data_IF_679127888310
#
_entry.id   IF_679127888310
#
_cell.length_a   1.000
_cell.length_b   1.000
_cell.length_c   1.000
_cell.angle_alpha   90.00
_cell.angle_beta   90.00
_cell.angle_gamma   90.00
#
_symmetry.space_group_name_H-M   'P 1'
#
loop_
_entity.id
_entity.type
_entity.pdbx_description
1 polymer ?
#
# COMPACT_ATOMS: atom_id res chain seq x y z
N UNK A 1 2.76 5.81 -14.12
CA UNK A 1 1.68 5.52 -13.59
C UNK A 1 2.81 5.59 -12.18
N UNK A 2 2.72 6.37 -11.07
CA UNK A 2 2.98 6.81 -10.22
C UNK A 2 1.86 7.28 -8.91
N UNK A 3 2.31 6.37 -7.88
CA UNK A 3 1.72 6.29 -6.51
C UNK A 3 1.82 6.95 -5.37
N UNK A 4 2.97 7.45 -5.19
CA UNK A 4 3.45 8.17 -4.63
C UNK A 4 4.62 9.21 -5.41
N UNK A 5 4.84 10.48 -5.32
CA UNK A 5 5.41 11.64 -5.22
C UNK A 5 5.89 12.58 -4.16
N UNK A 6 7.17 13.00 -4.45
CA UNK A 6 7.17 14.33 -3.06
C UNK A 6 7.99 15.24 -3.64
N UNK A 7 7.32 16.59 -3.01
CA UNK A 7 8.48 18.03 -3.61
C UNK A 7 9.38 18.27 -2.13
N UNK A 8 9.53 19.31 -2.14
CA UNK A 8 10.20 20.11 -0.94
C UNK A 8 9.13 20.46 0.18
N UNK A 9 7.70 20.18 -0.27
CA UNK A 9 6.64 20.83 1.16
C UNK A 9 5.73 19.31 1.42
N UNK A 10 6.06 18.36 0.48
CA UNK A 10 5.31 17.26 0.78
C UNK A 10 5.05 16.13 0.32
N UNK A 11 4.28 14.95 0.11
CA UNK A 11 3.89 13.96 0.06
C UNK A 11 2.47 14.35 -0.97
N UNK A 12 2.76 13.99 -2.57
CA UNK A 12 1.38 13.66 -3.05
C UNK A 12 1.16 11.75 -3.78
N UNK A 13 0.14 11.74 -2.81
CA UNK A 13 -0.54 10.49 -3.13
C UNK A 13 -1.53 10.47 -4.23
N UNK A 14 -1.52 9.50 -4.82
CA UNK A 14 -2.44 9.07 -6.26
C UNK A 14 -2.98 7.89 -5.38
N UNK A 15 -4.42 8.16 -5.68
CA UNK A 15 -5.13 6.82 -5.06
C UNK A 15 -6.14 6.09 -5.70
N UNK A 16 -6.31 6.86 -7.43
CA UNK A 16 -6.51 5.98 -7.96
C UNK A 16 -5.76 5.18 -9.44
N UNK A 17 -6.67 4.52 -8.96
CA UNK A 17 -5.46 2.86 -10.01
C UNK A 17 -5.86 3.38 -11.42
N UNK A 18 -5.00 3.11 -12.35
CA UNK A 18 -4.66 3.34 -14.11
C UNK A 18 -5.64 2.69 -14.64
N UNK A 19 -6.28 1.36 -13.89
CA UNK A 19 -7.28 0.84 -14.68
C UNK A 19 -8.53 1.22 -14.66
N UNK A 20 -8.68 2.54 -13.25
CA UNK A 20 -9.75 3.38 -13.60
C UNK A 20 -10.16 4.67 -14.42
N UNK A 21 -9.35 4.35 -15.73
CA UNK A 21 -9.28 5.49 -16.88
C UNK A 21 -10.27 5.53 -17.73
N UNK A 22 -11.58 5.23 -17.21
CA UNK A 22 -13.17 5.48 -17.60
C UNK A 22 -13.64 6.79 -16.59
N UNK A 23 -13.28 6.84 -15.28
CA UNK A 23 -13.73 7.53 -14.20
C UNK A 23 -13.20 9.16 -15.41
N UNK A 24 -13.60 10.42 -14.77
CA UNK A 24 -13.28 11.77 -14.79
C UNK A 24 -12.19 12.14 -14.70
N UNK A 25 -10.94 12.69 -15.40
CA UNK A 25 -9.69 13.48 -15.42
C UNK A 25 -9.68 14.10 -14.53
N UNK A 26 -10.64 15.16 -14.29
CA UNK A 26 -10.72 16.12 -13.42
C UNK A 26 -11.31 16.14 -12.13
N UNK A 27 -11.58 14.69 -12.31
CA UNK A 27 -11.77 14.18 -10.29
C UNK A 27 -10.84 14.42 -9.74
N UNK A 28 -10.66 14.47 -8.34
CA UNK A 28 -9.71 14.89 -7.42
C UNK A 28 -9.15 13.26 -6.84
N UNK A 29 -8.01 12.86 -7.35
CA UNK A 29 -7.71 12.01 -7.37
C UNK A 29 -6.47 11.87 -6.63
N UNK A 30 -5.70 12.68 -6.60
CA UNK A 30 -4.23 13.39 -5.62
C UNK A 30 -5.09 14.01 -4.40
N UNK A 31 -4.37 13.33 -3.17
CA UNK A 31 -4.15 13.74 -2.03
C UNK A 31 -2.62 14.18 -1.91
N UNK A 32 -2.81 15.52 -1.20
CA UNK A 32 -1.40 16.29 -0.71
C UNK A 32 -1.52 15.79 0.57
N UNK A 33 -0.18 15.64 1.33
CA UNK A 33 0.16 15.26 2.45
C UNK A 33 1.14 16.53 2.79
N UNK A 34 1.02 17.66 3.09
CA UNK A 34 2.28 18.37 3.93
C UNK A 34 3.05 17.59 4.87
N UNK A 35 4.74 17.93 4.73
CA UNK A 35 5.27 17.24 5.59
C UNK A 35 5.15 17.22 7.38
N UNK A 36 4.10 18.53 7.29
CA UNK A 36 4.10 19.27 8.76
C UNK A 36 3.37 18.29 9.51
N UNK A 37 2.42 17.42 8.55
CA UNK A 37 1.26 16.84 8.67
C UNK A 37 1.48 15.64 8.97
N UNK A 38 2.68 14.69 8.73
CA UNK A 38 3.34 13.45 8.97
C UNK A 38 3.93 13.70 10.36
N UNK A 39 3.64 12.56 10.90
CA UNK A 39 4.47 12.27 12.03
C UNK A 39 5.72 11.33 12.67
N UNK A 40 5.34 10.53 11.51
CA UNK A 40 6.27 9.64 11.32
C UNK A 40 6.14 8.73 9.90
N UNK A 41 6.81 8.16 9.90
CA UNK A 41 7.24 6.77 8.75
C UNK A 41 8.14 5.58 9.15
N UNK A 42 7.36 4.72 8.38
CA UNK A 42 7.41 3.30 8.73
C UNK A 42 7.82 2.41 7.10
N UNK A 43 8.91 1.36 7.02
CA UNK A 43 9.29 0.93 5.98
C UNK A 43 8.88 -0.52 6.52
N UNK A 44 7.55 -0.97 5.60
CA UNK A 44 7.77 -2.56 6.38
C UNK A 44 8.05 -3.59 5.29
N UNK A 45 8.79 -4.58 5.71
CA UNK A 45 9.28 -5.24 4.62
C UNK A 45 8.20 -6.89 5.09
N UNK A 46 7.17 -7.32 4.06
CA UNK A 46 6.95 -8.53 4.46
C UNK A 46 6.97 -10.10 3.78
N UNK A 47 7.34 -11.18 4.10
CA UNK A 47 7.59 -11.97 3.40
C UNK A 47 6.69 -13.14 3.93
N UNK A 48 6.19 -13.29 2.55
CA UNK A 48 5.27 -14.66 2.17
C UNK A 48 5.79 -15.67 1.65
N UNK A 49 5.59 -16.86 2.19
CA UNK A 49 5.94 -18.54 2.10
C UNK A 49 5.04 -19.18 0.83
N UNK A 50 4.78 -19.00 -0.14
CA UNK A 50 3.45 -20.00 -0.66
C UNK A 50 4.09 -21.33 -1.65
N UNK A 51 3.77 -22.24 -0.81
CA UNK A 51 3.82 -23.73 -1.37
C UNK A 51 3.32 -23.34 -2.57
N UNK A 52 4.45 -23.50 -3.72
CA UNK A 52 4.14 -24.44 -5.23
C UNK A 52 2.86 -25.83 -5.55
N UNK A 53 2.63 -25.72 -6.31
CA UNK A 53 1.67 -27.04 -6.68
C UNK A 53 2.88 -28.24 -7.03
N UNK A 54 4.30 -27.61 -7.29
CA UNK A 54 4.75 -28.66 -7.49
C UNK A 54 5.82 -28.87 -6.50
N UNK A 55 5.30 -28.57 -4.97
CA UNK A 55 6.47 -28.57 -3.24
C UNK A 55 7.53 -28.08 -3.60
N UNK A 56 7.71 -26.76 -4.76
CA UNK A 56 8.61 -25.95 -4.17
C UNK A 56 7.82 -24.28 -3.51
N UNK A 57 8.97 -24.15 -2.09
CA UNK A 57 8.35 -23.02 -1.43
C UNK A 57 8.83 -22.28 -2.60
N UNK A 58 7.52 -21.36 -2.50
CA UNK A 58 8.02 -19.64 -3.50
C UNK A 58 7.75 -18.71 -1.92
N UNK A 59 8.91 -18.00 -1.75
CA UNK A 59 9.14 -16.60 -1.16
C UNK A 59 8.27 -15.57 -1.96
N UNK A 60 7.91 -14.14 -1.84
CA UNK A 60 7.27 -14.00 -2.22
C UNK A 60 7.42 -12.63 -1.18
N UNK A 61 8.41 -11.55 -1.43
CA UNK A 61 8.30 -10.70 -0.48
C UNK A 61 7.19 -8.99 -1.05
N UNK A 62 6.51 -8.43 0.32
CA UNK A 62 6.12 -7.07 -0.13
C UNK A 62 6.25 -6.34 0.72
N UNK A 63 6.54 -4.99 0.20
CA UNK A 63 7.03 -3.95 1.07
C UNK A 63 5.88 -3.16 0.81
N UNK A 64 6.08 -2.09 1.72
CA UNK A 64 4.86 -1.34 2.60
C UNK A 64 5.60 -0.01 2.61
N UNK A 65 4.96 1.40 2.90
CA UNK A 65 5.31 2.44 2.98
C UNK A 65 4.33 2.77 4.23
N UNK A 66 4.82 2.82 5.17
CA UNK A 66 3.08 3.69 6.12
C UNK A 66 3.70 4.46 6.61
N UNK A 67 2.41 5.76 6.43
CA UNK A 67 3.05 7.39 6.55
C UNK A 67 2.24 7.27 8.30
N UNK A 68 2.20 7.91 9.33
CA UNK A 68 1.42 8.10 10.54
C UNK A 68 1.17 9.24 10.16
N UNK A 69 0.00 9.92 10.36
CA UNK A 69 -0.23 11.31 9.75
C UNK A 69 -0.58 11.85 11.52
N UNK A 70 -0.56 12.87 11.79
CA UNK A 70 -1.38 13.75 12.49
C UNK A 70 -2.80 13.54 12.75
N UNK A 71 -3.97 13.81 13.85
CA UNK A 71 -4.93 13.32 13.91
C UNK A 71 -5.57 14.31 13.19
N UNK A 72 -5.86 15.57 12.93
CA UNK A 72 -6.02 16.38 12.33
C UNK A 72 -6.05 15.89 10.39
N UNK A 73 -4.83 15.68 10.06
CA UNK A 73 -5.07 15.27 8.79
C UNK A 73 -4.80 13.92 8.43
N UNK A 74 -4.91 12.70 8.83
CA UNK A 74 -5.50 11.81 8.97
C UNK A 74 -7.09 11.75 8.65
N UNK A 75 -8.14 12.79 9.63
CA UNK A 75 -9.37 12.75 9.80
C UNK A 75 -9.97 13.42 8.29
N UNK A 76 -9.25 13.78 7.75
CA UNK A 76 -9.33 14.57 6.21
C UNK A 76 -8.46 13.68 5.24
N UNK A 77 -8.03 13.12 4.95
CA UNK A 77 -7.48 12.13 4.33
C UNK A 77 -8.15 10.71 4.07
N UNK A 78 -8.24 10.16 5.48
CA UNK A 78 -9.01 8.79 5.35
C UNK A 78 -10.03 8.60 4.73
N UNK A 79 -10.81 9.73 4.95
CA UNK A 79 -12.72 9.58 4.23
C UNK A 79 -12.08 9.76 2.66
N UNK A 80 -11.11 10.26 1.97
CA UNK A 80 -11.27 10.80 0.84
C UNK A 80 -10.34 9.15 -0.42
N UNK A 81 -9.71 8.22 0.94
CA UNK A 81 -9.24 6.95 0.48
C UNK A 81 -9.95 6.44 0.58
N UNK A 82 -10.98 6.21 1.84
CA UNK A 82 -12.18 5.42 1.71
C UNK A 82 -13.03 5.49 0.18
N UNK A 83 -13.49 6.62 0.13
CA UNK A 83 -14.64 6.96 -0.84
C UNK A 83 -14.03 6.26 -2.43
N UNK A 84 -12.95 6.19 -2.47
CA UNK A 84 -12.30 6.26 -4.14
C UNK A 84 -11.64 4.40 -3.85
N UNK A 85 -11.33 4.20 -2.62
CA UNK A 85 -11.16 2.44 -2.84
C UNK A 85 -12.36 2.04 -2.84
N UNK A 86 -14.02 2.13 -2.49
CA UNK A 86 -14.83 1.60 -2.43
C UNK A 86 -15.73 1.88 -3.79
N UNK A 87 -15.24 2.53 -4.45
CA UNK A 87 -15.63 3.01 -5.64
C UNK A 87 -15.98 2.42 -6.70
N UNK A 88 -17.15 2.24 -7.14
CA UNK A 88 -17.06 0.84 -8.36
C UNK A 88 -16.95 1.44 -9.87
N UNK A 89 -15.70 0.88 -10.20
CA UNK A 89 -15.83 1.13 -11.70
C UNK A 89 -17.10 1.05 -12.54
N UNK A 90 -17.82 2.15 -14.01
CA UNK A 90 -18.93 1.89 -14.61
C UNK A 90 -19.25 0.53 -15.07
N UNK A 91 -20.54 0.61 -14.82
CA UNK A 91 -21.04 -1.15 -14.87
C UNK A 91 -20.67 -2.16 -16.22
N UNK A 92 -20.49 -1.09 -17.40
CA UNK A 92 -20.10 -1.52 -18.88
C UNK A 92 -18.89 -2.33 -18.90
N UNK A 93 -17.99 -2.39 -18.22
CA UNK A 93 -16.37 -2.96 -18.44
C UNK A 93 -15.83 -4.40 -18.14
N UNK A 94 -16.99 -5.56 -18.19
CA UNK A 94 -16.81 -7.04 -17.28
C UNK A 94 -15.01 -7.38 -18.70
N UNK A 95 -14.12 -6.56 -19.72
CA UNK A 95 -13.01 -6.86 -19.72
C UNK A 95 -11.73 -6.59 -18.61
N UNK A 96 -12.89 -5.48 -17.43
CA UNK A 96 -11.49 -5.39 -16.42
C UNK A 96 -11.50 -6.29 -15.42
N UNK A 97 -13.08 -7.17 -15.33
CA UNK A 97 -12.76 -7.94 -13.73
C UNK A 97 -12.17 -8.88 -14.04
N UNK A 98 -11.25 -9.61 -15.30
CA UNK A 98 -10.92 -10.44 -15.35
C UNK A 98 -8.86 -9.99 -15.36
N UNK A 99 -9.42 -8.76 -15.21
CA UNK A 99 -7.52 -8.06 -14.42
C UNK A 99 -7.14 -8.33 -13.30
N UNK A 100 -6.91 -9.61 -12.37
CA UNK A 100 -7.07 -10.22 -11.01
C UNK A 100 -5.55 -9.29 -10.91
N UNK A 101 -4.95 -8.46 -11.49
CA UNK A 101 -3.62 -8.48 -11.16
C UNK A 101 -3.06 -6.84 -10.83
N UNK A 102 -3.13 -7.26 -9.02
CA UNK A 102 -1.86 -5.78 -8.62
C UNK A 102 -2.43 -4.69 -8.18
N UNK A 103 -3.79 -4.29 -8.17
CA UNK A 103 -4.09 -2.65 -7.85
C UNK A 103 -3.38 -2.00 -6.76
N UNK A 104 -2.32 -1.33 -6.38
CA UNK A 104 -1.53 -0.70 -5.42
C UNK A 104 -3.14 0.30 -5.18
N UNK A 105 -3.74 -0.53 -4.12
CA UNK A 105 -4.39 0.63 -3.60
C UNK A 105 -4.08 1.15 -2.53
N UNK A 106 -3.92 2.26 -1.99
CA UNK A 106 -3.56 2.79 -0.72
C UNK A 106 -4.20 2.10 0.12
N UNK A 107 -3.57 1.94 1.36
CA UNK A 107 -4.59 1.11 2.08
C UNK A 107 -4.19 2.18 3.90
N UNK A 108 -5.48 1.74 4.55
CA UNK A 108 -5.66 2.55 5.75
C UNK A 108 -5.62 1.56 6.77
N UNK A 109 -4.34 0.77 7.31
CA UNK A 109 -4.66 -0.11 8.67
C UNK A 109 -4.87 0.19 9.90
N UNK A 110 -4.56 1.39 9.84
CA UNK A 110 -5.00 2.03 11.04
C UNK A 110 -5.63 3.60 10.91
N UNK A 111 -6.59 4.19 12.50
CA UNK A 111 -6.87 5.72 12.09
C UNK A 111 -6.21 6.66 11.66
N UNK A 112 -4.65 6.36 11.93
CA UNK A 112 -4.06 7.44 11.41
C UNK A 112 -3.03 7.53 10.64
N UNK A 113 -2.91 6.22 9.99
CA UNK A 113 -2.16 5.30 9.69
C UNK A 113 -2.52 4.99 8.00
N UNK A 114 -1.46 6.00 6.94
CA UNK A 114 -1.99 5.38 5.43
C UNK A 114 -0.78 4.48 4.91
N UNK A 115 -0.88 3.22 4.24
CA UNK A 115 0.10 2.38 3.60
C UNK A 115 -0.07 2.36 2.61
N UNK A 116 0.93 2.79 1.82
CA UNK A 116 1.34 2.79 0.21
C UNK A 116 2.39 1.66 -0.27
N UNK A 117 1.57 0.94 -0.67
CA UNK A 117 2.33 -0.60 -1.37
C UNK A 117 3.55 -0.08 -2.34
N UNK A 118 4.61 -0.31 -2.16
CA UNK A 118 5.99 -0.13 -2.88
C UNK A 118 6.28 -1.21 -4.03
N UNK A 119 6.79 -2.61 -3.35
CA UNK A 119 7.00 -3.56 -3.69
C UNK A 119 6.60 -5.07 -3.68
N UNK A 120 6.16 -5.19 -5.01
CA UNK A 120 6.12 -6.97 -5.09
C UNK A 120 6.79 -7.26 -6.26
N UNK A 121 7.30 -8.28 -6.64
CA UNK A 121 7.80 -9.04 -7.86
C UNK A 121 7.40 -8.83 -9.45
N UNK A 122 5.88 -8.62 -8.87
CA UNK A 122 4.75 -8.28 -9.98
C UNK A 122 4.43 -6.60 -10.33
N UNK A 123 5.33 -5.89 -9.78
CA UNK A 123 4.85 -4.73 -9.44
C UNK A 123 5.36 -3.68 -10.57
N UNK A 124 5.10 -3.12 -11.33
CA UNK A 124 5.83 -2.34 -12.37
C UNK A 124 5.64 -0.81 -12.09
N UNK A 125 5.10 -0.37 -11.02
CA UNK A 125 4.89 0.90 -10.12
C UNK A 125 5.78 0.71 -9.20
N UNK A 126 7.66 1.47 -9.49
CA UNK A 126 8.41 1.55 -8.04
C UNK A 126 8.21 3.14 -7.65
N UNK A 127 8.24 3.75 -6.85
CA UNK A 127 8.03 4.85 -6.53
C UNK A 127 9.80 5.12 -6.03
N UNK A 128 10.82 6.54 -6.15
CA UNK A 128 11.43 7.02 -5.79
C UNK A 128 11.55 7.00 -4.11
N UNK A 129 11.94 5.81 -3.68
CA UNK A 129 11.79 5.68 -2.21
C UNK A 129 13.00 6.28 -1.63
N UNK A 130 13.81 6.55 -1.88
CA UNK A 130 15.18 6.60 -1.44
C UNK A 130 14.89 8.36 -1.40
N UNK A 131 14.22 8.76 -2.70
CA UNK A 131 14.29 10.01 -2.54
C UNK A 131 13.23 10.53 -1.76
N UNK A 132 11.96 10.25 -1.28
CA UNK A 132 11.16 9.77 -0.30
C UNK A 132 11.53 9.75 1.22
N UNK A 133 12.67 9.01 1.27
CA UNK A 133 13.21 8.89 2.70
C UNK A 133 14.02 9.91 2.84
N UNK A 134 14.78 10.34 2.15
CA UNK A 134 15.56 11.15 2.46
C UNK A 134 14.79 12.53 2.28
N UNK A 135 13.67 13.17 2.12
CA UNK A 135 13.13 14.00 1.64
C UNK A 135 12.36 14.13 3.31
N UNK A 136 11.42 12.53 3.82
CA UNK A 136 11.30 12.85 5.14
C UNK A 136 12.62 13.06 6.28
N UNK A 137 13.17 12.41 6.30
CA UNK A 137 14.69 12.66 7.38
C UNK A 137 15.07 13.75 6.73
N UNK A 138 14.97 14.61 5.88
CA UNK A 138 15.52 16.03 5.96
C UNK A 138 14.75 17.27 6.38
N UNK A 139 13.43 16.66 6.84
CA UNK A 139 12.27 17.22 7.45
C UNK A 139 12.13 17.03 8.88
N UNK A 140 13.20 16.47 9.81
CA UNK A 140 13.11 15.61 10.70
C UNK A 140 11.81 14.59 10.80
N UNK A 141 11.40 14.00 10.17
CA UNK A 141 10.60 13.11 10.49
C UNK A 141 11.14 11.47 10.33
N UNK A 142 10.92 10.81 11.57
CA UNK A 142 11.84 9.61 11.89
C UNK A 142 11.41 8.66 10.69
N UNK A 143 12.13 7.95 10.29
CA UNK A 143 11.88 6.40 9.52
C UNK A 143 12.23 5.36 10.25
N UNK A 144 11.33 4.50 10.10
CA UNK A 144 11.27 3.14 11.05
C UNK A 144 11.62 1.72 9.80
N UNK A 145 12.56 1.54 9.52
CA UNK A 145 12.23 -0.03 8.98
C UNK A 145 12.40 -1.31 9.69
N UNK A 146 10.97 -2.20 9.34
CA UNK A 146 10.85 -3.22 10.29
C UNK A 146 10.69 -4.24 9.41
N UNK A 147 11.38 -5.60 9.45
CA UNK A 147 11.25 -6.57 8.72
C UNK A 147 10.16 -7.67 9.58
N UNK A 148 8.76 -7.44 9.04
CA UNK A 148 7.82 -8.66 9.31
C UNK A 148 7.94 -9.97 8.45
N UNK A 149 8.43 -11.28 9.17
CA UNK A 149 7.89 -12.13 8.71
C UNK A 149 6.97 -13.30 9.58
N UNK A 150 5.96 -12.73 8.06
CA UNK A 150 5.27 -13.97 9.08
C UNK A 150 5.32 -15.51 8.86
N UNK A 151 4.81 -16.11 9.85
CA UNK A 151 5.51 -17.23 10.55
C UNK A 151 5.24 -18.31 8.98
N UNK A 152 6.28 -19.37 8.71
CA UNK A 152 5.53 -19.67 8.02
C UNK A 152 5.53 -20.98 8.33
N UNK A 153 3.86 -21.63 7.92
CA UNK A 153 2.95 -22.74 8.23
C UNK A 153 4.35 -23.83 8.25
N UNK A 154 4.45 -24.39 9.60
CA UNK A 154 4.80 -25.49 9.99
C UNK A 154 4.28 -26.77 9.45
N UNK A 155 5.20 -27.40 8.51
CA UNK A 155 4.29 -28.88 8.28
C UNK A 155 4.97 -29.48 9.69
N UNK A 156 4.03 -29.86 10.17
CA UNK A 156 3.70 -30.17 11.36
C UNK A 156 2.51 -29.55 12.11
N UNK A 157 1.50 -28.61 12.02
CA UNK A 157 0.23 -28.34 13.00
C UNK A 157 -0.67 -29.87 12.48
N UNK A 158 -0.59 -30.71 12.46
CA UNK A 158 -1.80 -31.65 12.72
C UNK A 158 -2.75 -31.27 13.09
N UNK A 159 -3.52 -31.12 12.34
CA UNK A 159 -5.64 -31.59 12.13
C UNK A 159 -5.96 -32.82 12.53
N UNK A 160 -5.33 -33.12 14.01
CA UNK A 160 -6.08 -33.69 14.88
C UNK A 160 -5.94 -33.62 15.69
N UNK A 161 -7.26 -32.88 16.10
CA UNK A 161 -8.37 -33.14 17.36
C UNK A 161 -9.46 -33.75 17.24
N UNK A 162 -9.29 -34.90 17.07
CA UNK A 162 -10.68 -36.13 16.63
C UNK A 162 -11.04 -36.26 18.35
N UNK A 163 -12.49 -35.48 18.16
CA UNK A 163 -13.52 -35.74 19.48
C UNK A 163 -13.44 -37.31 19.62
N UNK A 164 -13.32 -37.36 21.05
CA UNK A 164 -14.15 -38.49 21.67
C UNK A 164 -13.77 -38.48 23.24
#
# INVERSE_FOLDING_TARGET
NWVLKADEQGLYLKIRSYLNFQLDPDDKVIVYIPFDEIHGAEEITEHHQTKSFFGLTKTESRMHLNLILKTNAAEKIIPLIHEEVYRQPPEHNKLVERVNHLHVQIQVPAPDMVQVPWADRNTRINPDLKVVFNLLSSQGIQVNVDEESEGGVHPGDDLFSESA
#
